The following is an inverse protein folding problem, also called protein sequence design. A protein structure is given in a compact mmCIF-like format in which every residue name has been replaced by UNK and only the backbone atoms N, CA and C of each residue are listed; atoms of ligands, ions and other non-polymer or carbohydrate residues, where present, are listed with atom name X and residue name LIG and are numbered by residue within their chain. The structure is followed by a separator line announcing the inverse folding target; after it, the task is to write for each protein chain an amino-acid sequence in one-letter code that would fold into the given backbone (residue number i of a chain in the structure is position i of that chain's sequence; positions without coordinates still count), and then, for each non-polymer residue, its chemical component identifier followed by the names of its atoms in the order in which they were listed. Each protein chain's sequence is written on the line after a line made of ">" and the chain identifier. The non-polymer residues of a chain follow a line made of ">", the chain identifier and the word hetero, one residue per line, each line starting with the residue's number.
data_IF_572810088213
#
_entry.id   IF_572810088213
#
_cell.length_a   1.000
_cell.length_b   1.000
_cell.length_c   1.000
_cell.angle_alpha   90.00
_cell.angle_beta   90.00
_cell.angle_gamma   90.00
#
_symmetry.space_group_name_H-M   'P 1'
#
loop_
_entity.id
_entity.type
_entity.pdbx_description
1 polymer ?
#
# COMPACT_ATOMS: atom_id res chain seq x y z
N UNK A 1 -36.27 -48.79 12.34
CA UNK A 1 -35.57 -47.32 12.75
C UNK A 1 -34.34 -47.22 11.57
N UNK A 2 -34.64 -46.77 10.51
CA UNK A 2 -33.55 -46.50 9.54
C UNK A 2 -32.89 -45.50 10.01
N UNK A 3 -31.62 -45.73 10.63
CA UNK A 3 -30.21 -44.79 11.00
C UNK A 3 -29.39 -44.62 9.95
N UNK A 4 -30.07 -43.33 8.90
CA UNK A 4 -29.26 -42.65 7.79
C UNK A 4 -28.00 -42.06 8.54
N UNK A 5 -26.96 -42.76 8.18
CA UNK A 5 -25.41 -42.11 8.41
C UNK A 5 -25.26 -40.28 8.25
N UNK A 6 -25.19 -39.68 9.46
CA UNK A 6 -25.28 -38.06 8.88
C UNK A 6 -24.95 -37.90 7.54
N UNK A 7 -24.55 -37.27 7.15
CA UNK A 7 -23.73 -36.81 5.28
C UNK A 7 -22.75 -36.25 5.79
N UNK A 8 -21.55 -36.73 4.86
CA UNK A 8 -20.46 -37.07 4.88
C UNK A 8 -19.81 -35.42 4.62
N UNK A 9 -18.93 -34.50 5.38
CA UNK A 9 -18.66 -33.64 5.14
C UNK A 9 -18.04 -33.12 4.16
N UNK A 10 -18.34 -32.98 2.59
CA UNK A 10 -17.85 -32.96 1.34
C UNK A 10 -16.90 -32.25 1.28
N UNK A 11 -16.83 -31.38 2.11
CA UNK A 11 -15.32 -30.28 2.33
C UNK A 11 -14.52 -30.63 3.24
N UNK A 12 -14.64 -31.40 4.05
CA UNK A 12 -13.45 -31.73 4.59
C UNK A 12 -11.72 -31.81 4.36
N UNK A 13 -11.87 -31.96 2.95
CA UNK A 13 -10.73 -32.40 2.34
C UNK A 13 -10.07 -30.88 1.46
N UNK A 14 -10.99 -30.49 1.17
CA UNK A 14 -10.77 -29.10 0.50
C UNK A 14 -10.71 -28.05 1.28
N UNK A 15 -11.14 -28.00 2.52
CA UNK A 15 -11.14 -26.45 3.73
C UNK A 15 -9.17 -25.91 4.03
N UNK A 16 -8.85 -27.44 4.10
CA UNK A 16 -7.41 -27.45 4.19
C UNK A 16 -6.20 -26.06 2.74
N UNK A 17 -6.84 -26.40 2.01
CA UNK A 17 -5.82 -25.74 0.82
C UNK A 17 -6.27 -24.43 0.82
N UNK A 18 -7.79 -24.43 1.17
CA UNK A 18 -8.69 -22.66 1.21
C UNK A 18 -7.85 -21.98 2.26
N UNK A 19 -7.77 -22.51 3.34
CA UNK A 19 -7.01 -22.04 4.69
C UNK A 19 -5.46 -21.55 4.69
N UNK A 20 -5.09 -22.39 3.96
CA UNK A 20 -4.08 -22.22 3.22
C UNK A 20 -3.71 -20.72 2.72
N UNK A 21 -4.02 -20.84 1.43
CA UNK A 21 -4.48 -19.93 0.44
C UNK A 21 -4.54 -18.16 1.17
N UNK A 22 -5.60 -18.36 2.13
CA UNK A 22 -5.74 -17.22 2.59
C UNK A 22 -4.76 -16.83 4.41
N UNK A 23 -4.22 -17.89 4.48
CA UNK A 23 -3.03 -17.18 5.27
C UNK A 23 -1.79 -16.72 4.89
N UNK A 24 -1.48 -17.14 3.48
CA UNK A 24 -0.77 -16.56 2.56
C UNK A 24 -0.91 -15.10 2.00
N UNK A 25 -2.18 -15.01 1.87
CA UNK A 25 -2.57 -13.45 1.59
C UNK A 25 -2.58 -12.55 2.48
N UNK A 26 -2.75 -13.05 3.96
CA UNK A 26 -2.44 -12.18 5.26
C UNK A 26 -1.01 -11.86 4.95
N UNK A 27 -0.46 -12.84 5.11
CA UNK A 27 1.45 -12.43 5.09
C UNK A 27 2.14 -12.09 4.42
N UNK A 28 1.51 -12.17 2.64
CA UNK A 28 1.50 -11.11 1.48
C UNK A 28 1.29 -9.68 2.05
N UNK A 29 0.31 -9.49 2.59
CA UNK A 29 -0.45 -8.29 2.74
C UNK A 29 0.62 -7.38 4.00
N UNK A 30 1.01 -8.28 5.14
CA UNK A 30 1.67 -7.88 6.11
C UNK A 30 2.99 -7.55 5.60
N UNK A 31 3.86 -8.48 4.34
CA UNK A 31 5.20 -7.88 3.94
C UNK A 31 4.78 -6.83 3.13
N UNK A 32 3.56 -6.70 2.51
CA UNK A 32 3.51 -4.44 1.38
C UNK A 32 3.18 -3.80 2.52
N UNK A 33 2.44 -3.96 3.78
CA UNK A 33 2.58 -2.92 5.12
C UNK A 33 3.57 -2.75 5.19
N UNK A 34 4.80 -3.80 5.54
CA UNK A 34 6.12 -3.91 5.80
C UNK A 34 7.04 -2.48 4.96
N UNK A 35 6.55 -3.07 3.92
CA UNK A 35 7.36 -2.16 2.73
C UNK A 35 6.67 -1.42 2.93
N UNK A 36 5.36 -0.43 2.64
CA UNK A 36 5.26 0.69 2.89
C UNK A 36 5.97 1.46 4.33
N UNK A 37 5.40 0.81 4.91
CA UNK A 37 5.35 1.61 6.52
C UNK A 37 7.69 1.74 6.49
N UNK A 38 8.53 1.03 6.05
CA UNK A 38 9.66 1.08 5.95
C UNK A 38 10.35 2.30 5.07
N UNK A 39 9.76 2.61 3.93
CA UNK A 39 9.66 3.64 2.76
C UNK A 39 9.02 4.73 3.18
N UNK A 40 7.94 4.63 3.92
CA UNK A 40 7.35 6.24 4.59
C UNK A 40 8.17 6.57 5.60
N UNK A 41 8.83 5.67 6.58
CA UNK A 41 9.90 6.21 7.67
C UNK A 41 11.08 6.40 7.44
N UNK A 42 11.66 5.78 6.19
CA UNK A 42 12.78 6.68 5.78
C UNK A 42 12.43 7.93 5.03
N UNK A 43 11.87 8.12 3.65
CA UNK A 43 10.78 9.57 3.63
C UNK A 43 10.83 10.16 4.75
N UNK A 44 10.05 9.83 5.79
CA UNK A 44 9.84 10.79 6.37
C UNK A 44 11.14 11.50 7.48
N UNK A 45 12.23 10.58 7.53
CA UNK A 45 13.34 11.05 8.40
C UNK A 45 14.19 11.97 7.23
N UNK A 46 14.49 11.68 5.95
CA UNK A 46 14.75 12.27 4.76
C UNK A 46 14.55 12.30 3.41
N UNK A 47 14.37 12.85 2.76
CA UNK A 47 13.80 14.20 3.17
C UNK A 47 13.48 14.79 3.81
N UNK A 48 11.78 13.78 4.23
CA UNK A 48 10.96 14.73 5.01
C UNK A 48 10.12 15.19 4.07
N UNK A 49 8.59 15.45 4.65
CA UNK A 49 7.25 16.23 4.25
C UNK A 49 7.71 17.15 3.47
N UNK A 50 8.23 17.95 4.31
CA UNK A 50 8.28 19.39 3.72
C UNK A 50 9.61 19.60 2.33
N UNK A 51 10.65 18.92 2.55
CA UNK A 51 11.70 18.50 1.28
C UNK A 51 10.82 17.77 0.49
N UNK A 52 10.18 16.54 0.28
CA UNK A 52 9.33 16.49 -0.61
C UNK A 52 8.04 16.95 -1.69
N UNK A 53 7.84 17.85 -0.85
CA UNK A 53 6.97 19.26 -1.41
C UNK A 53 7.86 19.95 -1.97
N UNK A 54 9.02 20.78 -1.35
CA UNK A 54 9.74 21.33 -2.08
C UNK A 54 10.43 20.97 -3.00
N UNK A 55 10.63 19.61 -3.69
CA UNK A 55 11.21 18.85 -4.66
C UNK A 55 10.01 18.82 -5.71
N UNK A 56 8.81 18.79 -5.53
CA UNK A 56 7.94 19.16 -6.81
C UNK A 56 7.45 20.23 -6.60
N UNK A 57 7.62 20.87 -5.86
CA UNK A 57 7.37 22.41 -6.24
C UNK A 57 8.62 23.27 -6.71
N UNK A 58 9.48 22.97 -6.75
CA UNK A 58 10.22 23.64 -7.78
C UNK A 58 10.02 23.93 -9.36
N UNK A 59 9.89 22.85 -10.36
CA UNK A 59 9.28 22.67 -11.59
C UNK A 59 8.13 23.45 -11.70
N UNK A 60 6.90 24.00 -10.78
CA UNK A 60 6.26 24.41 -10.63
C UNK A 60 6.13 26.15 -10.47
N UNK A 61 6.93 26.22 -9.52
CA UNK A 61 7.80 27.66 -9.65
C UNK A 61 8.81 28.04 -10.46
N UNK A 62 9.54 27.22 -11.21
CA UNK A 62 10.30 27.94 -12.68
C UNK A 62 9.62 28.03 -13.47
N UNK A 63 8.27 27.24 -14.10
CA UNK A 63 7.22 27.80 -14.63
C UNK A 63 5.85 28.39 -14.36
N UNK A 64 5.82 30.05 -13.22
CA UNK A 64 5.08 30.59 -12.60
C UNK A 64 5.30 31.77 -13.50
N UNK A 65 3.91 32.68 -13.61
CA UNK A 65 4.46 34.15 -13.70
C UNK A 65 5.28 34.86 -13.02
N UNK A 66 6.09 35.62 -13.16
CA UNK A 66 6.96 36.87 -12.13
C UNK A 66 6.16 37.21 -10.94
N UNK A 67 5.03 37.55 -10.89
CA UNK A 67 3.95 37.64 -9.46
C UNK A 67 3.61 36.59 -9.02
N UNK A 68 2.58 35.48 -9.36
CA UNK A 68 2.63 34.10 -8.88
C UNK A 68 3.30 33.12 -7.52
N UNK A 69 2.13 33.38 -6.92
CA UNK A 69 2.79 32.46 -5.59
C UNK A 69 2.24 31.00 -5.56
N UNK A 70 2.53 29.78 -4.70
CA UNK A 70 1.78 29.21 -4.41
C UNK A 70 1.56 29.57 -2.63
N UNK A 71 0.18 29.24 -2.58
CA UNK A 71 -0.72 29.85 -1.33
C UNK A 71 -1.43 28.75 -1.21
N UNK A 72 -1.17 27.84 0.17
CA UNK A 72 -2.27 27.32 0.74
C UNK A 72 -3.55 27.65 1.39
N UNK A 73 -4.80 27.47 0.47
CA UNK A 73 -5.85 27.70 0.43
C UNK A 73 -6.74 27.42 1.80
N UNK A 74 -5.88 25.70 2.14
CA UNK A 74 -7.25 25.74 3.49
C UNK A 74 -6.57 25.97 4.86
N UNK A 75 -7.19 26.16 5.46
CA UNK A 75 -6.74 26.41 6.81
C UNK A 75 -5.56 24.99 7.82
N UNK A 76 -6.33 23.79 7.54
CA UNK A 76 -4.82 22.40 7.49
C UNK A 76 -4.23 22.07 6.67
N UNK A 77 -4.22 23.04 5.70
CA UNK A 77 -3.25 22.52 4.21
C UNK A 77 -2.00 22.39 4.48
N UNK A 78 -1.24 23.42 5.32
CA UNK A 78 0.13 23.05 5.70
C UNK A 78 0.44 21.95 6.35
N UNK A 79 -0.27 21.26 6.85
CA UNK A 79 -0.05 20.11 7.73
C UNK A 79 -0.50 18.66 6.70
N UNK A 80 -2.03 18.49 5.81
CA UNK A 80 -2.27 17.98 5.18
C UNK A 80 -1.38 17.59 4.14
N UNK A 81 -1.03 18.37 3.49
CA UNK A 81 0.13 18.36 2.28
C UNK A 81 0.90 17.67 2.20
N UNK A 82 1.56 18.25 2.94
CA UNK A 82 3.11 17.57 2.85
C UNK A 82 2.93 16.04 3.95
N UNK A 83 2.08 15.45 4.55
CA UNK A 83 1.47 14.53 4.82
C UNK A 83 0.94 13.58 4.00
N UNK A 84 0.60 13.87 3.29
CA UNK A 84 -0.35 13.29 1.78
C UNK A 84 1.08 12.80 1.00
N UNK A 85 1.60 13.84 0.16
CA UNK A 85 2.71 13.66 -0.17
C UNK A 85 3.86 12.77 -0.10
N UNK A 86 4.20 12.90 1.36
CA UNK A 86 4.45 11.79 1.87
C UNK A 86 4.68 10.69 1.84
N UNK A 87 2.85 10.04 2.10
CA UNK A 87 2.34 8.88 2.05
C UNK A 87 2.25 8.59 0.65
N UNK A 88 2.08 8.98 -0.65
CA UNK A 88 1.74 8.85 -1.93
C UNK A 88 2.82 8.66 -2.58
N UNK A 89 4.32 8.99 -2.02
CA UNK A 89 5.38 8.51 -2.87
C UNK A 89 6.11 7.53 -2.23
N UNK A 90 6.21 7.23 -0.94
CA UNK A 90 6.05 6.06 0.53
C UNK A 90 5.46 5.08 -0.53
N UNK A 91 4.37 4.96 -1.16
CA UNK A 91 3.63 3.72 -1.64
C UNK A 91 4.36 3.71 -3.06
N UNK A 92 4.23 5.12 -3.87
CA UNK A 92 4.90 4.87 -5.37
C UNK A 92 6.49 4.05 -5.40
N UNK A 93 7.10 4.73 -4.14
CA UNK A 93 8.27 3.84 -4.22
C UNK A 93 8.62 2.38 -3.81
N UNK A 94 7.42 2.10 -3.31
CA UNK A 94 7.33 0.52 -2.73
C UNK A 94 6.59 -0.34 -3.67
N UNK A 95 6.15 0.69 -4.80
CA UNK A 95 5.03 -0.46 -5.67
C UNK A 95 5.85 -1.58 -6.43
N UNK A 96 7.01 -1.74 -6.80
CA UNK A 96 7.79 -2.56 -7.39
C UNK A 96 7.68 -4.25 -6.28
N UNK A 97 7.84 -3.83 -5.22
CA UNK A 97 7.46 -5.13 -3.95
C UNK A 97 6.11 -5.23 -3.92
N UNK A 98 5.43 -4.24 -3.87
CA UNK A 98 3.78 -4.95 -3.58
C UNK A 98 3.33 -5.84 -5.12
N UNK A 99 3.68 -4.95 -5.91
CA UNK A 99 3.23 -6.03 -7.13
C UNK A 99 3.99 -7.45 -7.13
N UNK A 100 5.17 -7.45 -6.53
CA UNK A 100 5.68 -9.00 -6.22
C UNK A 100 4.83 -9.36 -5.44
N UNK A 101 4.76 -9.13 -4.22
CA UNK A 101 3.74 -9.55 -3.50
C UNK A 101 2.57 -10.11 -4.01
N UNK A 102 2.01 -9.09 -4.36
CA UNK A 102 0.22 -9.81 -5.36
C UNK A 102 0.80 -10.85 -6.22
N UNK A 103 1.82 -10.44 -7.42
CA UNK A 103 1.77 -11.72 -8.59
C UNK A 103 2.19 -13.03 -7.81
N UNK A 104 2.56 -13.08 -6.80
CA UNK A 104 3.61 -14.31 -5.86
C UNK A 104 2.01 -14.72 -5.34
N UNK A 105 1.25 -14.03 -5.23
CA UNK A 105 -0.27 -14.83 -4.20
C UNK A 105 -1.00 -14.92 -5.39
N UNK A 106 -1.28 -14.42 -6.40
CA UNK A 106 -1.79 -15.02 -7.81
C UNK A 106 -1.28 -15.92 -8.60
N UNK A 107 0.04 -16.35 -8.51
CA UNK A 107 0.74 -17.28 -9.53
C UNK A 107 0.30 -18.52 -9.41
N UNK A 108 0.71 -19.15 -7.58
CA UNK A 108 -0.04 -20.13 -7.64
C UNK A 108 -1.83 -20.68 -7.70
N UNK A 109 -2.76 -19.86 -7.74
CA UNK A 109 -3.85 -19.89 -8.08
C UNK A 109 -3.97 -20.23 -9.46
N UNK A 110 -3.40 -19.97 -10.28
CA UNK A 110 -3.09 -20.60 -11.82
C UNK A 110 -2.66 -21.59 -12.36
N UNK A 111 -1.99 -22.40 -11.17
CA UNK A 111 -1.31 -23.89 -11.61
C UNK A 111 -1.66 -24.53 -10.63
#
# INVERSE_FOLDING_TARGET
>A
MSSTPPPEDELAGTEQPFVQHLIELRDRLLYSVYGVALAVIVLAIWPGPNGLIDLIAQPIRAHMPPDAKLIAVGVFSPFFVPLKVLMMVGVLAVLPWIMYQLWAFVAPGLY
#
